data_IF_343970922438
#
_entry.id   IF_343970922438
#
_cell.length_a   1.000
_cell.length_b   1.000
_cell.length_c   1.000
_cell.angle_alpha   90.00
_cell.angle_beta   90.00
_cell.angle_gamma   90.00
#
_symmetry.space_group_name_H-M   'P 1'
#
loop_
_entity.id
_entity.type
_entity.pdbx_description
1 polymer ?
#
# COMPACT_ATOMS: atom_id res chain seq x y z
N UNK A 1 -23.59 12.10 6.70
CA UNK A 1 -22.19 11.65 7.10
C UNK A 1 -22.21 10.57 6.77
N UNK A 2 -21.65 10.17 5.83
CA UNK A 2 -21.14 8.06 5.79
C UNK A 2 -20.81 7.61 7.19
N UNK A 3 -22.09 6.75 7.20
CA UNK A 3 -21.24 6.27 8.51
C UNK A 3 -21.15 4.51 8.03
N UNK A 4 -19.67 4.70 8.06
CA UNK A 4 -18.69 3.65 7.68
C UNK A 4 -19.07 2.67 8.42
N UNK A 5 -19.09 0.66 8.24
CA UNK A 5 -19.31 0.08 9.16
C UNK A 5 -17.97 -0.32 9.08
N UNK A 6 -17.46 -0.28 10.64
CA UNK A 6 -16.20 -0.83 11.13
C UNK A 6 -15.18 -2.15 10.58
N UNK A 7 -16.29 -2.88 9.82
CA UNK A 7 -15.75 -4.13 9.66
C UNK A 7 -15.93 -3.69 8.13
N UNK A 8 -15.79 -2.79 7.20
CA UNK A 8 -15.55 -2.77 5.78
C UNK A 8 -14.73 -2.07 5.86
N UNK A 9 -14.41 -0.65 7.02
CA UNK A 9 -13.19 -0.32 6.96
C UNK A 9 -11.84 -1.06 7.42
N UNK A 10 -12.46 -2.47 8.07
CA UNK A 10 -11.35 -3.22 8.12
C UNK A 10 -10.67 -4.27 7.46
N UNK A 11 -11.86 -4.23 6.82
CA UNK A 11 -11.79 -4.68 5.80
C UNK A 11 -11.12 -4.52 3.95
N UNK A 12 -10.59 -3.27 4.39
CA UNK A 12 -10.78 -2.40 3.25
C UNK A 12 -8.96 -2.46 3.50
N UNK A 13 -8.58 -2.01 4.96
CA UNK A 13 -7.26 -1.51 5.52
C UNK A 13 -6.73 -3.46 4.73
N UNK A 14 -7.42 -4.51 5.60
CA UNK A 14 -6.79 -5.62 5.00
C UNK A 14 -6.21 -6.06 3.53
N UNK A 15 -7.08 -5.62 2.66
CA UNK A 15 -6.88 -5.83 1.07
C UNK A 15 -5.84 -5.17 0.59
N UNK A 16 -6.04 -3.66 1.28
CA UNK A 16 -5.02 -3.02 1.29
C UNK A 16 -3.42 -3.51 0.80
N UNK A 17 -3.24 -3.64 2.34
CA UNK A 17 -2.23 -4.68 3.00
C UNK A 17 -1.84 -6.33 1.99
N UNK A 18 -2.27 -6.84 1.39
CA UNK A 18 -2.19 -8.13 0.55
C UNK A 18 -2.19 -7.45 -1.07
N UNK A 19 -2.59 -5.48 -1.58
CA UNK A 19 -2.25 -5.46 -2.59
C UNK A 19 -0.63 -4.75 -2.09
N UNK A 20 0.46 -4.45 -0.99
CA UNK A 20 1.23 -3.95 -1.20
C UNK A 20 2.45 -5.57 -1.20
N UNK A 21 2.26 -6.32 -0.85
CA UNK A 21 2.92 -7.44 -0.64
C UNK A 21 4.61 -7.35 -1.09
N UNK A 22 5.73 -7.78 -0.94
CA UNK A 22 7.03 -7.71 -1.33
C UNK A 22 6.82 -8.47 -2.31
N UNK A 23 6.34 -10.12 -2.27
CA UNK A 23 6.28 -10.59 -3.26
C UNK A 23 5.26 -10.51 -4.03
N UNK A 24 5.26 -10.31 -5.32
CA UNK A 24 4.57 -10.04 -6.08
C UNK A 24 3.71 -10.96 -6.58
N UNK A 25 3.73 -12.56 -6.16
CA UNK A 25 2.99 -13.72 -6.21
C UNK A 25 1.68 -13.90 -5.65
N UNK A 26 2.51 -13.38 -4.13
CA UNK A 26 1.51 -12.77 -3.20
C UNK A 26 0.44 -11.54 -3.13
N UNK A 27 0.37 -10.76 -4.80
CA UNK A 27 -0.28 -9.76 -4.54
C UNK A 27 -1.88 -9.91 -5.13
N UNK A 28 -3.29 -9.97 -4.82
CA UNK A 28 -4.28 -10.46 -5.78
C UNK A 28 -4.41 -9.32 -6.83
N UNK A 29 -4.71 -9.78 -7.78
CA UNK A 29 -5.32 -9.46 -9.03
C UNK A 29 -6.52 -9.18 -8.86
N UNK A 30 -6.63 -7.87 -9.64
CA UNK A 30 -7.90 -6.78 -9.62
C UNK A 30 -9.21 -7.53 -9.50
N UNK A 31 -9.61 -8.37 -10.14
CA UNK A 31 -11.03 -9.27 -9.75
C UNK A 31 -10.91 -10.06 -8.65
N UNK A 32 -10.18 -10.63 -8.35
CA UNK A 32 -9.80 -11.22 -7.00
C UNK A 32 -10.31 -9.91 -6.24
N UNK A 33 -9.36 -9.09 -6.00
CA UNK A 33 -9.47 -7.84 -5.04
C UNK A 33 -11.52 -6.69 -5.21
N UNK A 34 -11.61 -6.77 -6.34
CA UNK A 34 -13.21 -6.64 -7.11
C UNK A 34 -13.67 -8.20 -5.79
N UNK A 35 -13.65 -9.30 -6.00
CA UNK A 35 -14.53 -10.21 -5.19
C UNK A 35 -14.32 -10.37 -3.44
N UNK A 36 -13.06 -9.63 -3.15
CA UNK A 36 -12.94 -9.64 -2.21
C UNK A 36 -13.68 -8.50 -1.22
N UNK A 37 -13.70 -7.10 -2.58
CA UNK A 37 -14.55 -5.98 -1.82
C UNK A 37 -16.11 -6.47 -1.93
N UNK A 38 -17.04 -6.98 -2.97
CA UNK A 38 -17.92 -7.41 -2.99
C UNK A 38 -18.93 -8.32 -1.66
N UNK A 39 -17.87 -9.55 -1.93
CA UNK A 39 -18.89 -10.56 -0.96
C UNK A 39 -18.25 -10.82 0.06
N UNK A 40 -19.29 -10.22 1.37
CA UNK A 40 -18.67 -10.01 2.45
C UNK A 40 -18.96 -11.88 3.16
N UNK A 41 -18.77 -12.95 2.52
CA UNK A 41 -18.72 -14.34 2.63
C UNK A 41 -16.91 -15.01 2.82
N UNK A 42 -16.52 -13.78 1.76
CA UNK A 42 -14.87 -14.49 1.72
C UNK A 42 -14.32 -13.91 2.72
N UNK A 43 -13.23 -15.08 3.27
CA UNK A 43 -12.27 -15.25 3.87
C UNK A 43 -10.89 -14.31 3.56
N UNK A 44 -10.64 -13.15 4.08
CA UNK A 44 -9.21 -12.79 3.23
C UNK A 44 -7.90 -13.56 3.70
N UNK A 45 -7.09 -13.80 3.10
CA UNK A 45 -5.80 -14.45 3.46
C UNK A 45 -5.08 -13.39 4.18
N UNK A 46 -4.02 -13.91 5.32
CA UNK A 46 -3.71 -12.83 6.12
C UNK A 46 -2.53 -12.43 5.63
N UNK A 47 -2.49 -10.59 6.07
CA UNK A 47 -1.26 -10.38 5.00
C UNK A 47 0.26 -10.67 5.73
N UNK A 48 1.44 -10.94 4.58
CA UNK A 48 2.51 -11.23 5.39
C UNK A 48 2.98 -9.56 6.05
N UNK A 49 4.23 -9.45 6.72
CA UNK A 49 4.68 -8.34 7.74
C UNK A 49 4.99 -7.37 6.39
N UNK A 50 4.71 -6.20 6.42
CA UNK A 50 5.17 -5.12 5.25
C UNK A 50 6.80 -5.49 5.50
N UNK A 51 7.10 -5.69 3.96
CA UNK A 51 8.67 -5.93 3.71
C UNK A 51 9.37 -4.53 3.79
N UNK A 52 8.27 -3.67 4.27
CA UNK A 52 9.34 -2.06 4.47
C UNK A 52 8.67 -1.37 5.78
N UNK A 53 9.00 -2.28 6.78
CA UNK A 53 9.07 -2.08 8.06
C UNK A 53 10.31 -0.86 8.12
N UNK A 54 10.37 0.23 7.85
CA UNK A 54 11.65 1.20 7.95
C UNK A 54 11.98 0.89 9.49
N UNK A 55 13.00 0.62 9.87
CA UNK A 55 13.45 0.46 11.50
C UNK A 55 13.83 2.00 11.70
N UNK A 56 12.83 2.65 12.08
CA UNK A 56 13.59 3.86 12.19
C UNK A 56 14.61 3.53 13.61
N UNK A 57 16.11 3.42 12.92
CA UNK A 57 17.01 3.13 14.06
C UNK A 57 17.50 4.26 14.65
N UNK A 58 17.11 4.71 15.86
CA UNK A 58 18.07 6.36 16.25
C UNK A 58 19.83 5.80 16.01
N UNK A 59 20.10 5.66 15.16
CA UNK A 59 21.22 6.15 14.82
C UNK A 59 21.24 7.09 13.55
N UNK A 60 21.58 8.28 13.96
CA UNK A 60 22.31 9.49 13.03
C UNK A 60 23.17 8.40 11.98
N UNK A 61 23.13 8.70 10.62
CA UNK A 61 24.12 8.31 9.85
C UNK A 61 23.71 7.05 8.93
N UNK A 62 22.12 6.69 8.85
CA UNK A 62 21.99 6.14 7.96
C UNK A 62 21.50 7.00 6.47
N UNK A 63 21.95 7.72 6.01
CA UNK A 63 21.50 8.61 5.09
C UNK A 63 19.80 8.20 4.09
N UNK A 64 19.54 8.24 3.96
CA UNK A 64 17.62 8.36 3.36
C UNK A 64 17.82 7.48 2.57
N UNK A 65 17.69 6.31 1.85
CA UNK A 65 17.58 5.92 0.16
C UNK A 65 16.10 6.09 -0.15
N UNK A 66 15.81 7.60 0.01
CA UNK A 66 14.90 8.13 -0.95
C UNK A 66 15.37 8.21 -2.48
N UNK A 67 15.05 7.68 -3.44
CA UNK A 67 15.86 7.85 -4.59
C UNK A 67 15.03 9.48 -4.89
N UNK A 68 15.96 10.29 -4.50
CA UNK A 68 15.59 11.61 -5.47
C UNK A 68 16.08 11.36 -7.03
N UNK A 69 15.11 11.32 -7.55
CA UNK A 69 15.19 11.26 -8.78
C UNK A 69 15.61 12.80 -9.18
N UNK A 70 16.71 13.27 -10.01
CA UNK A 70 17.15 14.22 -10.47
C UNK A 70 16.72 14.68 -11.49
N UNK A 71 15.14 14.69 -11.16
CA UNK A 71 14.16 15.53 -12.30
C UNK A 71 14.90 16.79 -12.70
N UNK A 72 15.73 17.23 -13.80
CA UNK A 72 15.65 18.54 -14.30
C UNK A 72 14.60 19.41 -14.63
N UNK A 73 13.95 20.22 -13.69
CA UNK A 73 12.78 21.15 -13.47
C UNK A 73 12.71 21.89 -15.06
N UNK A 74 12.26 21.44 -15.97
CA UNK A 74 12.22 22.21 -17.63
C UNK A 74 11.56 23.71 -17.02
N UNK A 75 11.88 24.66 -17.28
CA UNK A 75 11.38 25.78 -16.93
C UNK A 75 10.34 26.03 -18.01
N UNK A 76 8.91 26.05 -17.43
CA UNK A 76 8.51 26.77 -18.77
C UNK A 76 7.91 28.23 -18.80
N UNK A 77 8.42 28.51 -20.12
CA UNK A 77 8.42 29.69 -20.39
C UNK A 77 6.91 30.49 -20.55
N UNK A 78 6.31 31.19 -20.71
CA UNK A 78 5.12 31.57 -20.56
C UNK A 78 4.98 32.65 -22.05
N UNK A 79 4.23 32.16 -23.10
CA UNK A 79 4.18 32.29 -24.16
C UNK A 79 2.89 34.16 -24.04
#
# INVERSE_FOLDING_TARGET
MESYQRNEVIRCIHIALLCVQKDHANRPGMSTVILMLTSNTITLPVPEEPGFVYKSGNNANSSFLWSVDDASITHLEPR
#
